data_IF_632594831125
#
_entry.id   IF_632594831125
#
_cell.length_a   1.000
_cell.length_b   1.000
_cell.length_c   1.000
_cell.angle_alpha   90.00
_cell.angle_beta   90.00
_cell.angle_gamma   90.00
#
_symmetry.space_group_name_H-M   'P 1'
#
loop_
_entity.id
_entity.type
_entity.pdbx_description
1 polymer ?
#
# COMPACT_ATOMS: atom_id res chain seq x y z
N UNK A 1 -72.79 -43.20 64.44
CA UNK A 1 -71.25 -42.97 64.21
C UNK A 1 -70.95 -41.27 63.62
N UNK A 2 -70.34 -40.30 64.17
CA UNK A 2 -69.88 -38.90 63.46
C UNK A 2 -69.14 -39.00 62.46
N UNK A 3 -68.78 -38.14 61.77
CA UNK A 3 -67.82 -38.11 60.45
C UNK A 3 -66.93 -36.96 61.07
N UNK A 4 -65.67 -37.44 60.81
CA UNK A 4 -64.58 -36.18 61.04
C UNK A 4 -64.25 -35.05 60.17
N UNK A 5 -64.19 -34.07 60.56
CA UNK A 5 -64.00 -32.72 59.86
C UNK A 5 -62.53 -32.76 59.03
N UNK A 6 -62.50 -32.54 57.49
CA UNK A 6 -61.05 -32.20 57.18
C UNK A 6 -60.71 -30.60 57.37
N UNK A 7 -59.61 -30.58 58.13
CA UNK A 7 -58.63 -29.41 58.06
C UNK A 7 -57.99 -28.53 56.39
N UNK A 8 -58.62 -27.67 56.06
CA UNK A 8 -57.97 -26.89 54.92
C UNK A 8 -56.65 -26.51 55.74
N UNK A 9 -55.65 -26.72 54.76
CA UNK A 9 -54.29 -26.07 54.63
C UNK A 9 -54.16 -25.20 53.84
N UNK A 10 -54.31 -23.61 53.97
CA UNK A 10 -53.65 -22.74 53.19
C UNK A 10 -52.18 -22.31 52.77
N UNK A 11 -52.24 -22.61 51.81
CA UNK A 11 -50.93 -22.66 51.36
C UNK A 11 -50.45 -20.81 50.51
N UNK A 12 -49.09 -20.17 51.22
CA UNK A 12 -48.80 -18.94 50.92
C UNK A 12 -47.73 -19.09 50.00
N UNK A 13 -47.82 -19.00 48.75
CA UNK A 13 -47.38 -18.69 47.85
C UNK A 13 -46.64 -17.07 47.89
N UNK A 14 -45.46 -17.06 48.54
CA UNK A 14 -44.47 -16.00 48.70
C UNK A 14 -44.05 -15.56 46.64
N UNK A 15 -44.31 -15.13 46.13
CA UNK A 15 -44.18 -14.62 44.86
C UNK A 15 -42.39 -13.28 45.04
N UNK A 16 -41.64 -14.14 44.80
CA UNK A 16 -39.82 -13.66 45.31
C UNK A 16 -40.02 -12.72 43.08
N UNK A 17 -40.46 -11.59 43.25
CA UNK A 17 -39.88 -10.58 42.15
C UNK A 17 -38.90 -10.56 41.93
N UNK A 18 -37.98 -11.25 41.28
CA UNK A 18 -36.55 -11.28 40.93
C UNK A 18 -36.30 -10.01 39.80
N UNK A 19 -36.64 -8.79 40.32
CA UNK A 19 -35.97 -7.50 39.44
C UNK A 19 -34.53 -7.37 38.71
N UNK A 20 -34.77 -8.15 37.44
CA UNK A 20 -33.33 -8.29 36.42
C UNK A 20 -33.35 -6.65 36.24
N UNK A 21 -32.69 -5.84 37.14
CA UNK A 21 -32.23 -4.67 36.93
C UNK A 21 -31.21 -5.28 35.48
N UNK A 22 -31.46 -3.91 34.72
CA UNK A 22 -31.28 -4.09 33.54
C UNK A 22 -29.83 -3.46 33.58
N UNK A 23 -28.68 -3.80 33.60
CA UNK A 23 -27.69 -2.84 33.46
C UNK A 23 -27.58 -2.24 32.32
N UNK A 24 -28.37 -0.91 32.11
CA UNK A 24 -27.69 -0.16 30.72
C UNK A 24 -26.58 0.33 31.03
N UNK A 25 -25.26 -0.49 30.90
CA UNK A 25 -23.85 -0.03 30.25
C UNK A 25 -24.17 1.46 29.64
N UNK A 26 -24.17 2.91 30.29
CA UNK A 26 -23.77 3.89 29.42
C UNK A 26 -22.81 3.55 28.03
N UNK A 27 -23.37 3.77 27.26
CA UNK A 27 -22.57 3.48 25.79
C UNK A 27 -21.47 4.92 25.98
N UNK A 28 -20.80 4.20 25.75
CA UNK A 28 -18.85 5.43 25.89
C UNK A 28 -19.16 6.00 25.03
N UNK A 29 -18.72 7.71 25.25
CA UNK A 29 -18.86 8.85 24.57
C UNK A 29 -17.82 8.11 23.21
N UNK A 30 -18.32 7.68 21.88
CA UNK A 30 -17.53 7.29 20.94
C UNK A 30 -16.30 8.61 20.52
N UNK A 31 -17.61 10.10 20.65
CA UNK A 31 -16.32 11.22 20.24
C UNK A 31 -15.40 11.94 21.27
N UNK A 32 -15.33 11.40 22.73
CA UNK A 32 -14.50 11.35 23.84
C UNK A 32 -13.87 10.59 23.87
N UNK A 33 -13.54 9.24 23.48
CA UNK A 33 -12.83 7.97 23.32
C UNK A 33 -12.00 8.40 21.70
N UNK A 34 -12.41 8.75 20.43
CA UNK A 34 -11.39 9.33 19.50
C UNK A 34 -10.79 10.53 19.48
N UNK A 35 -11.35 11.55 20.32
CA UNK A 35 -10.40 12.82 20.46
C UNK A 35 -9.47 12.27 21.57
N UNK A 36 -9.60 11.55 22.42
CA UNK A 36 -8.37 11.54 23.50
C UNK A 36 -7.68 10.22 23.33
N UNK A 37 -7.49 9.47 22.14
CA UNK A 37 -6.77 8.31 21.31
C UNK A 37 -6.34 8.67 20.52
N UNK A 38 -7.38 9.06 19.42
CA UNK A 38 -6.53 9.33 17.96
C UNK A 38 -5.83 10.61 17.74
N UNK A 39 -6.36 11.18 18.81
CA UNK A 39 -5.47 13.15 18.47
C UNK A 39 -3.95 13.29 19.55
N UNK A 40 -3.77 11.91 20.12
CA UNK A 40 -2.62 11.85 20.90
C UNK A 40 -1.23 11.74 20.14
N UNK A 41 -1.53 11.48 18.84
CA UNK A 41 -0.20 11.04 18.20
C UNK A 41 -0.17 12.25 17.29
N UNK A 42 -1.20 12.49 16.48
CA UNK A 42 -1.48 13.22 15.24
C UNK A 42 -2.75 13.89 15.02
N UNK A 43 -3.36 14.84 14.30
CA UNK A 43 -4.89 15.07 14.52
C UNK A 43 -5.18 14.24 13.51
N UNK A 44 -6.33 14.08 13.64
CA UNK A 44 -7.50 12.78 12.94
C UNK A 44 -7.64 13.39 11.70
N UNK A 45 -8.51 14.66 11.92
CA UNK A 45 -8.75 15.51 10.42
C UNK A 45 -7.67 15.26 9.59
N UNK A 46 -6.97 15.43 9.67
CA UNK A 46 -5.12 15.65 8.92
C UNK A 46 -5.33 14.10 7.87
N UNK A 47 -5.85 12.85 8.49
CA UNK A 47 -5.77 11.74 8.57
C UNK A 47 -6.58 11.09 7.78
N UNK A 48 -8.32 11.22 8.08
CA UNK A 48 -9.20 10.73 7.63
C UNK A 48 -9.26 10.45 6.15
N UNK A 49 -8.46 11.58 4.85
CA UNK A 49 -8.98 11.72 3.59
C UNK A 49 -10.12 11.62 3.49
N UNK A 50 -10.97 10.85 2.47
CA UNK A 50 -12.05 11.05 1.74
C UNK A 50 -12.96 9.68 2.86
N UNK A 51 -12.62 9.73 3.97
CA UNK A 51 -13.50 8.53 4.91
C UNK A 51 -13.70 7.07 4.49
N UNK A 52 -13.88 6.98 5.42
CA UNK A 52 -13.73 5.01 4.95
C UNK A 52 -15.70 4.34 5.63
N UNK A 53 -15.68 3.34 4.80
CA UNK A 53 -16.63 2.58 5.55
C UNK A 53 -16.27 1.94 6.57
N UNK A 54 -17.69 1.11 7.91
CA UNK A 54 -17.61 0.57 8.93
C UNK A 54 -16.37 0.12 8.66
N UNK A 55 -16.25 -1.14 7.82
CA UNK A 55 -14.93 -2.09 8.01
C UNK A 55 -14.31 -1.62 7.75
N UNK A 56 -13.25 -0.47 6.80
CA UNK A 56 -12.66 0.44 6.33
C UNK A 56 -12.12 1.24 7.94
N UNK A 57 -13.12 2.07 8.76
CA UNK A 57 -12.84 2.29 9.96
C UNK A 57 -12.09 1.01 10.91
N UNK A 58 -12.83 0.11 10.91
CA UNK A 58 -12.56 -0.95 11.62
C UNK A 58 -11.04 -1.41 11.16
N UNK A 59 -11.06 -1.74 10.25
CA UNK A 59 -9.04 -1.80 9.86
C UNK A 59 -8.22 -0.50 10.39
N UNK A 60 -8.95 0.59 9.79
CA UNK A 60 -7.99 2.05 10.58
C UNK A 60 -7.37 1.86 12.20
N UNK A 61 -8.16 1.30 12.91
CA UNK A 61 -8.41 1.44 14.54
C UNK A 61 -7.14 0.28 15.30
N UNK A 62 -7.58 -0.99 14.17
CA UNK A 62 -6.41 -2.28 14.31
C UNK A 62 -4.98 -1.43 13.58
N UNK A 63 -4.90 -0.84 12.95
CA UNK A 63 -3.49 -0.38 12.46
C UNK A 63 -3.31 0.43 13.25
N UNK A 64 -4.34 1.66 14.16
CA UNK A 64 -3.38 2.27 15.10
C UNK A 64 -2.80 1.96 16.38
N UNK A 65 -3.72 0.68 16.99
CA UNK A 65 -3.49 -0.50 17.66
C UNK A 65 -2.51 -1.31 17.21
N UNK A 66 -2.35 -1.85 16.21
CA UNK A 66 -0.55 -1.88 15.86
C UNK A 66 0.69 -1.14 15.70
N UNK A 67 -0.33 -0.13 15.88
CA UNK A 67 1.30 0.83 15.89
C UNK A 67 1.08 1.80 17.73
N UNK A 68 0.50 1.04 18.61
CA UNK A 68 0.54 1.13 19.53
C UNK A 68 -0.11 2.32 20.74
N UNK A 69 -1.43 2.26 19.72
CA UNK A 69 -2.69 3.47 20.03
C UNK A 69 -3.35 2.66 20.75
N UNK A 70 -3.42 3.27 22.91
CA UNK A 70 -4.16 2.60 23.87
C UNK A 70 -5.80 2.36 23.38
N UNK A 71 -6.02 1.70 22.53
CA UNK A 71 -7.47 1.38 22.55
C UNK A 71 -7.79 -0.14 23.09
N UNK A 72 -8.67 0.04 24.45
CA UNK A 72 -9.27 -1.07 24.79
C UNK A 72 -10.06 -1.22 23.95
N UNK A 73 -10.37 -3.04 24.06
CA UNK A 73 -11.42 -3.54 22.98
C UNK A 73 -12.86 -3.01 23.20
N UNK A 74 -13.21 -2.80 24.54
CA UNK A 74 -14.68 -2.59 24.25
C UNK A 74 -15.25 -1.20 24.17
N UNK A 75 -14.03 -0.69 23.67
CA UNK A 75 -14.67 1.14 23.32
C UNK A 75 -14.46 0.70 21.53
N UNK A 76 -13.99 -0.44 21.07
CA UNK A 76 -14.36 0.27 19.39
C UNK A 76 -15.54 0.11 18.97
N UNK A 77 -16.44 -0.65 19.79
CA UNK A 77 -17.58 -0.15 18.81
C UNK A 77 -18.19 0.90 19.07
N UNK A 78 -17.87 1.72 20.18
CA UNK A 78 -18.17 3.13 20.21
C UNK A 78 -17.16 4.25 19.68
N UNK A 79 -16.08 3.88 19.04
CA UNK A 79 -14.84 4.61 18.86
C UNK A 79 -15.71 4.58 16.59
N UNK A 80 -16.07 3.18 16.28
CA UNK A 80 -16.43 3.13 15.41
C UNK A 80 -17.65 3.67 14.59
N UNK A 81 -18.78 3.40 15.64
CA UNK A 81 -19.91 4.43 15.35
C UNK A 81 -20.16 6.03 15.17
N UNK A 82 -18.86 6.43 15.44
CA UNK A 82 -18.61 7.63 15.62
C UNK A 82 -17.98 8.21 14.94
N UNK A 83 -16.89 7.36 14.22
CA UNK A 83 -16.52 7.48 13.19
C UNK A 83 -16.78 7.46 11.66
N UNK A 84 -17.78 6.27 11.61
CA UNK A 84 -18.35 5.93 10.47
C UNK A 84 -19.60 7.28 10.02
N UNK A 85 -20.08 7.80 11.57
CA UNK A 85 -21.39 8.76 11.52
C UNK A 85 -20.71 10.39 11.40
N UNK A 86 -19.27 10.38 11.54
CA UNK A 86 -18.80 11.72 11.64
C UNK A 86 -17.62 11.66 10.45
N UNK A 87 -17.01 10.81 9.63
CA UNK A 87 -16.32 10.55 8.88
C UNK A 87 -17.11 9.20 7.90
N UNK A 88 -17.73 9.24 7.15
CA UNK A 88 -18.25 8.45 6.32
C UNK A 88 -17.50 8.75 4.79
N UNK A 89 -17.87 7.31 4.49
CA UNK A 89 -16.87 6.62 3.38
C UNK A 89 -17.64 8.24 2.08
N UNK A 90 -16.65 9.34 1.23
CA UNK A 90 -17.07 10.00 0.40
C UNK A 90 -17.78 9.17 -1.17
N UNK A 91 -18.47 9.41 -2.03
CA UNK A 91 -18.61 8.91 -2.95
C UNK A 91 -17.34 9.11 -4.41
N UNK A 92 -16.82 7.91 -4.62
CA UNK A 92 -16.00 7.81 -5.53
C UNK A 92 -16.62 7.59 -6.65
N UNK A 93 -15.67 7.82 -7.81
CA UNK A 93 -15.29 7.30 -9.40
C UNK A 93 -16.20 5.87 -9.75
N UNK A 94 -16.96 5.60 -10.37
CA UNK A 94 -17.76 4.04 -10.53
C UNK A 94 -16.12 4.11 -11.44
N UNK A 95 -15.84 2.45 -10.89
CA UNK A 95 -14.82 1.30 -11.61
C UNK A 95 -15.17 0.81 -13.36
N UNK A 96 -14.67 1.82 -13.73
CA UNK A 96 -15.39 1.06 -15.30
C UNK A 96 -14.38 -0.41 -15.71
N UNK A 97 -15.19 -1.16 -16.08
CA UNK A 97 -15.07 -2.48 -16.91
C UNK A 97 -15.33 -2.49 -17.83
N UNK A 98 -14.15 -2.88 -18.75
CA UNK A 98 -13.63 -2.82 -19.44
C UNK A 98 -13.19 -4.34 -20.71
N UNK A 99 -14.29 -4.91 -21.45
CA UNK A 99 -13.79 -6.40 -21.84
C UNK A 99 -12.76 -5.92 -23.18
N UNK A 100 -12.01 -7.39 -23.26
CA UNK A 100 -10.64 -7.26 -24.69
C UNK A 100 -10.38 -8.78 -24.62
N UNK A 101 -9.57 -8.67 -25.53
CA UNK A 101 -9.24 -9.95 -25.56
C UNK A 101 -8.25 -10.57 -24.76
N UNK A 102 -7.11 -10.11 -23.05
CA UNK A 102 -6.80 -10.77 -22.34
C UNK A 102 -7.62 -10.97 -21.41
N UNK A 103 -7.35 -12.28 -20.79
CA UNK A 103 -8.03 -12.66 -19.72
C UNK A 103 -7.34 -12.79 -18.15
N UNK A 104 -7.85 -12.97 -16.85
CA UNK A 104 -7.17 -12.66 -15.99
C UNK A 104 -8.13 -13.36 -15.19
N UNK A 105 -7.17 -14.18 -13.89
CA UNK A 105 -7.68 -14.90 -12.87
C UNK A 105 -7.29 -14.34 -11.51
N UNK A 106 -7.86 -14.17 -10.70
CA UNK A 106 -7.24 -13.05 -9.91
C UNK A 106 -7.02 -14.59 -8.47
N UNK A 107 -6.49 -14.65 -7.41
CA UNK A 107 -5.61 -14.85 -6.33
C UNK A 107 -5.21 -14.27 -5.36
N UNK A 108 -6.27 -14.44 -4.15
CA UNK A 108 -5.78 -13.73 -3.05
C UNK A 108 -5.69 -14.39 -1.53
N UNK A 109 -4.94 -13.55 -1.03
CA UNK A 109 -4.32 -14.12 0.37
C UNK A 109 -4.35 -12.87 1.12
N UNK A 110 -5.06 -13.26 2.32
CA UNK A 110 -5.09 -12.18 3.60
C UNK A 110 -3.79 -12.25 4.60
N UNK A 111 -3.45 -11.01 4.68
CA UNK A 111 -2.41 -11.30 5.65
C UNK A 111 -2.65 -11.54 7.25
N UNK A 112 -1.71 -12.54 7.58
CA UNK A 112 -2.48 -13.01 9.11
C UNK A 112 -2.46 -12.06 10.34
N UNK A 113 -1.43 -10.84 10.23
CA UNK A 113 -1.88 -9.91 11.09
C UNK A 113 -2.48 -8.95 10.93
N UNK A 114 -3.89 -9.04 11.48
CA UNK A 114 -5.00 -7.83 11.28
C UNK A 114 -4.14 -6.34 11.24
N UNK A 115 -4.60 -6.24 10.17
CA UNK A 115 -4.44 -4.07 9.99
C UNK A 115 -2.70 -4.51 9.70
N UNK A 116 -2.52 -5.45 9.34
CA UNK A 116 -0.75 -5.68 8.61
C UNK A 116 -0.72 -4.21 7.59
N UNK A 117 -1.90 -3.71 6.55
CA UNK A 117 -1.78 -2.84 5.38
C UNK A 117 -0.39 -3.06 4.48
N UNK A 118 -1.07 -4.52 4.05
CA UNK A 118 0.00 -4.83 2.81
C UNK A 118 0.35 -3.30 2.14
N UNK A 119 1.73 -3.20 1.86
CA UNK A 119 1.81 -1.93 1.30
C UNK A 119 2.83 -2.12 0.10
N UNK A 120 4.18 -2.63 0.07
CA UNK A 120 4.31 -3.18 -1.45
C UNK A 120 4.61 -4.73 -1.76
N UNK A 121 4.70 -5.21 -2.75
CA UNK A 121 4.64 -6.25 -3.04
C UNK A 121 5.45 -6.77 -3.41
N UNK A 122 6.53 -8.07 -3.23
CA UNK A 122 7.75 -8.30 -4.32
C UNK A 122 6.93 -9.69 -5.08
N UNK A 123 7.54 -10.06 -6.16
CA UNK A 123 7.63 -11.26 -6.80
C UNK A 123 8.83 -12.16 -6.67
N UNK A 124 9.10 -12.85 -5.84
CA UNK A 124 10.54 -13.11 -5.69
C UNK A 124 11.03 -14.23 -6.59
N UNK A 125 12.35 -14.45 -6.86
CA UNK A 125 12.81 -15.44 -8.12
C UNK A 125 12.52 -16.83 -8.28
N UNK A 126 12.02 -16.52 -6.30
CA UNK A 126 11.80 -18.53 -6.17
C UNK A 126 9.97 -18.91 -6.32
N UNK A 127 9.53 -17.69 -6.91
CA UNK A 127 8.45 -18.29 -6.86
C UNK A 127 7.31 -17.76 -6.23
N UNK A 128 7.72 -17.20 -5.01
CA UNK A 128 7.33 -16.75 -3.63
C UNK A 128 6.94 -15.16 -3.89
N UNK A 129 6.07 -15.30 -3.06
CA UNK A 129 5.20 -13.86 -3.41
C UNK A 129 5.44 -13.10 -1.53
N UNK A 130 6.42 -11.49 -2.01
CA UNK A 130 6.57 -10.91 -0.79
C UNK A 130 5.46 -9.97 -0.60
N UNK A 131 5.24 -9.71 0.77
CA UNK A 131 4.82 -7.81 0.93
C UNK A 131 5.54 -7.07 2.09
N UNK A 132 5.25 -5.94 2.18
CA UNK A 132 5.81 -4.87 3.82
C UNK A 132 4.35 -4.98 4.23
N UNK A 133 3.94 -5.80 5.59
CA UNK A 133 3.06 -5.14 6.34
C UNK A 133 3.48 -4.26 7.05
N UNK A 134 3.37 -3.03 6.76
CA UNK A 134 3.64 -1.82 7.02
C UNK A 134 3.23 -1.42 8.51
N UNK A 135 2.07 -1.69 8.97
CA UNK A 135 1.32 -0.98 10.41
C UNK A 135 1.78 -2.21 11.26
N UNK A 136 2.02 -3.70 10.80
CA UNK A 136 2.50 -4.44 11.89
C UNK A 136 3.63 -4.74 11.83
N UNK A 137 4.65 -4.32 11.04
CA UNK A 137 6.31 -4.75 11.10
C UNK A 137 6.95 -5.79 11.23
N UNK A 138 6.32 -5.92 9.59
CA UNK A 138 6.66 -7.21 9.35
C UNK A 138 7.20 -7.36 7.81
N UNK A 139 7.45 -8.28 7.26
CA UNK A 139 7.49 -8.91 5.98
C UNK A 139 6.99 -9.78 6.27
N UNK A 140 5.95 -10.40 5.27
CA UNK A 140 5.01 -11.59 4.72
C UNK A 140 5.97 -12.28 3.52
N UNK A 141 6.14 -13.22 3.57
CA UNK A 141 6.19 -14.35 2.54
C UNK A 141 4.95 -15.73 1.98
N UNK A 142 4.67 -15.68 0.66
CA UNK A 142 3.82 -16.11 0.50
C UNK A 142 3.83 -17.22 -0.38
N UNK A 143 3.91 -18.70 -0.04
CA UNK A 143 3.55 -19.28 -0.91
C UNK A 143 2.42 -19.53 -1.65
N UNK A 144 2.39 -19.00 -3.20
CA UNK A 144 1.31 -19.23 -3.89
C UNK A 144 0.99 -20.33 -4.78
N UNK A 145 1.70 -21.88 -4.61
CA UNK A 145 1.47 -23.17 -5.16
C UNK A 145 0.62 -23.64 -3.52
N UNK A 146 1.12 -23.43 -2.36
CA UNK A 146 0.95 -24.06 -0.96
C UNK A 146 -0.27 -22.96 -0.10
N UNK A 147 -0.59 -21.76 -0.63
CA UNK A 147 -1.09 -20.67 0.31
C UNK A 147 -1.09 -20.63 1.29
N UNK A 148 0.26 -21.15 1.96
CA UNK A 148 1.31 -20.44 3.31
C UNK A 148 1.75 -19.58 3.20
N UNK A 149 1.48 -18.50 4.28
CA UNK A 149 1.98 -17.71 4.26
C UNK A 149 2.97 -17.80 6.06
N UNK A 150 4.34 -16.97 5.67
CA UNK A 150 5.08 -16.17 6.71
C UNK A 150 5.57 -14.98 7.26
N UNK A 151 4.74 -14.63 8.39
CA UNK A 151 5.48 -13.24 8.95
C UNK A 151 6.90 -13.11 9.51
N UNK A 152 7.85 -12.52 8.85
CA UNK A 152 8.99 -12.08 9.82
C UNK A 152 8.91 -10.77 10.45
N UNK A 153 8.89 -10.55 12.13
CA UNK A 153 8.66 -9.74 12.73
C UNK A 153 9.84 -8.81 12.00
N UNK A 154 10.18 -7.55 12.23
CA UNK A 154 11.63 -6.75 11.69
C UNK A 154 12.22 -6.55 13.04
N UNK A 155 13.57 -6.47 12.90
CA UNK A 155 14.31 -6.15 14.13
C UNK A 155 14.26 -4.34 15.31
N UNK A 156 13.74 -3.57 14.67
CA UNK A 156 13.49 -1.98 14.89
C UNK A 156 11.99 -1.79 15.00
N UNK A 157 11.33 -1.86 16.23
CA UNK A 157 10.17 -1.57 16.12
C UNK A 157 9.88 -0.23 15.37
N UNK A 158 8.14 -0.50 15.30
CA UNK A 158 7.83 0.65 14.29
C UNK A 158 8.65 1.01 12.93
N UNK A 159 9.32 0.53 12.75
CA UNK A 159 10.37 0.99 11.17
C UNK A 159 9.27 1.36 10.00
N UNK A 160 8.10 0.85 10.15
CA UNK A 160 7.18 1.10 9.24
C UNK A 160 7.68 0.61 7.45
N UNK A 161 7.69 -0.82 7.39
CA UNK A 161 8.43 -1.60 5.93
C UNK A 161 7.48 -0.61 5.00
N UNK A 162 7.97 -0.25 3.49
CA UNK A 162 7.82 0.13 3.02
C UNK A 162 8.26 -0.05 1.92
N UNK A 163 8.95 0.27 0.85
CA UNK A 163 9.86 -0.21 -0.27
C UNK A 163 10.59 -1.66 -0.14
N UNK A 164 10.44 -2.75 -1.12
CA UNK A 164 10.76 -4.06 -0.82
C UNK A 164 11.74 -4.62 -2.68
N UNK A 165 12.41 -5.49 -2.39
CA UNK A 165 13.03 -5.72 -3.38
C UNK A 165 14.02 -6.99 -3.10
N UNK A 166 14.61 -7.87 -4.18
CA UNK A 166 15.00 -8.68 -3.79
C UNK A 166 16.68 -8.17 -4.65
N UNK A 167 17.38 -9.21 -3.64
CA UNK A 167 18.93 -8.79 -4.36
C UNK A 167 19.42 -10.24 -4.90
N UNK A 168 20.28 -10.55 -5.53
CA UNK A 168 20.75 -11.64 -6.49
C UNK A 168 21.31 -12.60 -5.41
N UNK A 169 21.40 -12.69 -4.30
CA UNK A 169 21.24 -13.78 -3.46
C UNK A 169 20.76 -14.18 -2.88
N UNK A 170 19.57 -13.45 -2.89
CA UNK A 170 17.89 -14.03 -2.59
C UNK A 170 17.31 -12.97 -1.34
N UNK A 171 18.27 -12.27 -0.74
CA UNK A 171 17.50 -11.40 0.35
C UNK A 171 16.58 -10.74 0.09
N UNK A 172 16.08 -10.10 0.81
CA UNK A 172 14.46 -9.42 0.75
C UNK A 172 15.09 -8.01 1.30
N UNK A 173 15.67 -7.37 0.81
CA UNK A 173 15.61 -5.66 1.03
C UNK A 173 14.33 -4.93 1.16
N UNK A 174 14.04 -4.18 2.39
CA UNK A 174 12.78 -2.94 2.72
C UNK A 174 13.72 -1.94 3.08
N UNK A 175 12.17 -0.70 3.07
CA UNK A 175 12.77 0.61 3.22
C UNK A 175 12.04 0.50 5.17
N UNK A 176 12.48 1.33 6.15
CA UNK A 176 12.49 1.29 7.30
C UNK A 176 11.90 2.78 7.66
N UNK A 177 10.58 3.18 6.55
CA UNK A 177 10.46 4.11 6.40
C UNK A 177 9.96 5.05 7.46
N UNK A 178 9.85 4.77 8.54
CA UNK A 178 9.51 5.84 9.61
C UNK A 178 10.83 5.66 10.89
N UNK A 179 11.71 4.89 10.71
CA UNK A 179 13.22 4.91 11.52
C UNK A 179 14.21 5.06 10.38
N UNK A 180 14.08 5.77 9.68
CA UNK A 180 15.63 6.04 9.25
C UNK A 180 16.70 4.93 8.50
N UNK A 181 15.84 3.96 8.02
CA UNK A 181 16.81 2.78 7.79
C UNK A 181 16.46 1.90 6.57
N UNK A 182 17.60 1.27 5.96
CA UNK A 182 16.98 0.07 5.07
C UNK A 182 17.63 -0.95 5.34
N UNK A 183 16.64 -2.06 5.23
CA UNK A 183 16.85 -3.12 6.11
C UNK A 183 17.36 -4.28 4.95
N UNK A 184 18.16 -5.47 4.95
CA UNK A 184 18.12 -6.75 4.27
C UNK A 184 17.25 -8.37 5.70
N UNK A 185 16.70 -8.48 5.29
CA UNK A 185 16.41 -10.09 5.37
C UNK A 185 16.75 -10.91 4.55
N UNK A 186 17.95 -11.84 5.21
CA UNK A 186 17.79 -13.28 4.66
C UNK A 186 16.81 -14.42 4.90
N UNK A 187 15.94 -14.30 3.92
CA UNK A 187 14.98 -15.89 4.35
C UNK A 187 15.02 -16.96 4.75
N UNK A 188 16.29 -17.40 4.34
CA UNK A 188 16.67 -18.69 4.66
C UNK A 188 17.38 -19.10 6.50
N UNK A 189 17.92 -18.66 6.78
CA UNK A 189 18.59 -17.91 8.62
C UNK A 189 17.17 -17.14 9.28
N UNK A 190 16.40 -16.14 8.80
CA UNK A 190 15.44 -14.81 9.29
C UNK A 190 16.76 -13.67 9.80
N UNK A 191 17.91 -13.59 9.46
CA UNK A 191 18.75 -12.92 10.26
C UNK A 191 18.46 -11.50 9.34
N UNK A 192 18.55 -10.32 10.22
CA UNK A 192 18.01 -9.29 9.79
C UNK A 192 19.61 -7.91 9.88
N UNK A 193 19.79 -7.65 8.83
CA UNK A 193 20.88 -6.09 8.60
C UNK A 193 20.38 -5.08 8.50
N UNK A 194 20.27 -4.14 9.50
CA UNK A 194 20.15 -2.70 9.24
C UNK A 194 21.78 -1.30 8.49
N UNK A 195 21.09 -0.96 8.01
CA UNK A 195 21.48 0.42 7.51
C UNK A 195 20.51 1.51 7.77
N UNK A 196 21.33 2.19 8.46
CA UNK A 196 20.79 3.59 9.02
C UNK A 196 21.10 4.36 8.09
N UNK A 197 19.99 5.27 7.73
CA UNK A 197 20.22 6.59 7.05
C UNK A 197 20.95 7.41 7.43
N UNK A 198 21.76 8.39 6.65
CA UNK A 198 22.61 9.59 7.09
C UNK A 198 21.31 10.70 6.87
N UNK A 199 21.74 11.79 7.70
CA UNK A 199 20.64 12.66 7.45
C UNK A 199 21.12 13.38 5.95
N UNK A 200 20.16 14.02 5.36
CA UNK A 200 18.57 14.11 5.94
C UNK A 200 17.57 13.14 5.69
N UNK A 201 18.17 11.87 5.01
CA UNK A 201 17.07 10.93 4.54
C UNK A 201 16.63 10.10 5.60
N UNK A 202 15.98 10.78 5.96
CA UNK A 202 15.33 10.01 7.18
C UNK A 202 13.91 8.96 7.17
N UNK A 203 13.36 9.12 5.99
CA UNK A 203 12.27 8.65 4.71
C UNK A 203 12.86 8.08 3.43
N UNK A 204 13.63 6.86 3.83
CA UNK A 204 13.82 6.26 2.31
C UNK A 204 12.40 5.33 2.76
N UNK A 205 11.91 5.11 0.78
CA UNK A 205 10.65 4.90 0.32
C UNK A 205 10.97 4.22 -0.62
N UNK A 206 11.36 4.03 -1.82
CA UNK A 206 10.91 3.28 -3.24
C UNK A 206 12.23 2.65 -3.12
N UNK A 207 13.04 1.00 -3.09
CA UNK A 207 14.20 0.73 -3.96
C UNK A 207 13.88 0.00 -5.09
N UNK A 208 15.35 0.08 -6.29
CA UNK A 208 15.75 -0.31 -7.20
C UNK A 208 17.06 -1.16 -7.24
N UNK A 209 17.34 -2.18 -7.56
CA UNK A 209 18.91 -2.64 -7.80
C UNK A 209 19.38 -2.17 -9.18
N UNK A 210 20.50 -1.90 -9.48
CA UNK A 210 20.56 -1.40 -10.74
C UNK A 210 21.78 -2.69 -10.92
N UNK A 211 22.34 -3.10 -12.15
CA UNK A 211 22.70 -4.46 -12.88
C UNK A 211 24.52 -4.13 -11.96
N UNK A 212 24.76 -3.67 -11.72
CA UNK A 212 25.96 -3.51 -10.80
C UNK A 212 26.01 -4.12 -9.26
N UNK A 213 24.33 -4.60 -8.31
CA UNK A 213 24.19 -4.56 -7.36
C UNK A 213 23.96 -3.47 -6.41
N UNK A 214 23.72 -2.18 -6.77
CA UNK A 214 23.69 -1.00 -6.01
C UNK A 214 22.39 -0.90 -6.37
N UNK A 215 21.95 -0.67 -4.51
CA UNK A 215 20.36 -0.06 -4.27
C UNK A 215 20.34 1.30 -4.33
N UNK A 216 19.24 1.51 -4.65
CA UNK A 216 18.93 2.63 -5.32
C UNK A 216 17.52 3.04 -4.12
N UNK A 217 17.36 4.27 -3.79
CA UNK A 217 16.39 4.67 -2.97
C UNK A 217 15.93 6.37 -3.29
N UNK A 218 14.79 6.21 -2.71
CA UNK A 218 13.79 7.86 -2.61
C UNK A 218 13.83 7.66 -1.17
N UNK A 219 14.29 9.23 -1.26
CA UNK A 219 13.83 9.47 0.43
C UNK A 219 12.93 11.05 0.12
N UNK A 220 11.53 10.77 0.36
CA UNK A 220 10.31 11.59 -0.07
C UNK A 220 10.04 13.37 0.42
N UNK A 221 10.44 12.69 1.81
CA UNK A 221 10.13 14.45 2.46
C UNK A 221 11.69 14.86 2.61
N UNK A 222 12.53 14.33 2.60
CA UNK A 222 13.75 14.72 2.44
C UNK A 222 14.23 14.88 1.13
N UNK A 223 13.49 15.10 0.11
CA UNK A 223 13.93 15.61 -1.30
C UNK A 223 15.29 14.87 -2.02
N UNK A 224 15.08 13.57 -1.39
CA UNK A 224 17.05 12.95 -1.54
C UNK A 224 16.60 11.31 -2.79
N UNK A 225 17.06 11.51 -3.43
CA UNK A 225 17.69 10.27 -4.50
C UNK A 225 19.00 9.57 -3.66
N UNK A 226 18.61 8.44 -3.21
CA UNK A 226 20.24 7.58 -2.66
C UNK A 226 20.45 6.45 -3.30
N UNK A 227 21.67 6.66 -3.38
CA UNK A 227 22.07 4.44 -3.65
C UNK A 227 22.83 4.08 -2.38
N UNK A 228 22.94 3.08 -2.14
CA UNK A 228 23.60 2.26 -1.24
C UNK A 228 24.73 1.18 -1.86
N UNK A 229 25.95 1.04 -1.74
CA UNK A 229 26.33 -0.23 -1.96
C UNK A 229 26.27 -1.53 -0.66
N UNK A 230 25.35 -2.33 -1.12
CA UNK A 230 25.59 -3.39 0.05
C UNK A 230 26.62 -4.07 0.34
N UNK A 231 28.03 -3.95 -0.66
CA UNK A 231 29.16 -4.55 -0.04
C UNK A 231 29.71 -3.69 0.94
N UNK A 232 29.92 -2.68 0.77
CA UNK A 232 30.70 -1.04 1.95
C UNK A 232 29.52 -1.10 3.05
N UNK A 233 28.45 -0.77 2.52
CA UNK A 233 27.32 0.12 3.20
C UNK A 233 26.82 1.46 3.04
N UNK A 234 28.47 1.85 1.76
CA UNK A 234 28.34 3.09 1.84
C UNK A 234 27.52 3.73 1.20
N UNK A 235 26.61 4.86 1.69
CA UNK A 235 25.17 5.58 0.90
C UNK A 235 25.75 6.66 0.91
N UNK A 236 25.34 7.22 -0.63
CA UNK A 236 25.70 8.69 -1.00
C UNK A 236 24.05 8.92 -1.46
N UNK A 237 24.08 10.49 -0.76
CA UNK A 237 23.02 10.97 -1.46
C UNK A 237 23.00 12.13 -2.83
N UNK A 238 21.79 12.37 -3.24
CA UNK A 238 21.95 13.11 -4.39
C UNK A 238 20.72 14.40 -4.11
N UNK A 239 20.72 15.58 -4.11
CA UNK A 239 19.19 16.45 -4.54
C UNK A 239 18.63 16.88 -6.34
N UNK A 240 17.36 16.18 -5.99
CA UNK A 240 17.24 16.58 -7.43
C UNK A 240 17.09 18.40 -7.54
N UNK A 241 17.05 18.59 -8.97
CA UNK A 241 17.09 20.12 -9.51
C UNK A 241 15.84 20.67 -8.79
N UNK A 242 15.10 20.31 -8.92
CA UNK A 242 13.30 21.15 -8.18
C UNK A 242 13.74 20.69 -6.78
N UNK A 243 13.86 21.90 -5.86
CA UNK A 243 13.13 21.55 -4.37
C UNK A 243 11.64 20.86 -3.81
N UNK A 244 11.56 20.81 -2.63
CA UNK A 244 10.57 20.11 -2.56
C UNK A 244 9.78 19.61 -3.61
N UNK A 245 10.21 18.51 -4.24
CA UNK A 245 10.13 17.66 -5.53
C UNK A 245 9.26 16.23 -5.23
N UNK A 246 9.65 16.06 -3.88
CA UNK A 246 9.22 14.78 -3.11
C UNK A 246 9.70 13.73 -4.07
N UNK A 247 10.42 13.33 -4.02
CA UNK A 247 11.07 11.81 -5.43
C UNK A 247 10.23 10.73 -4.52
N UNK A 248 10.06 9.92 -5.82
CA UNK A 248 8.85 8.73 -5.25
C UNK A 248 9.02 7.60 -5.58
N UNK A 249 8.04 7.14 -6.78
CA UNK A 249 8.73 6.29 -7.90
C UNK A 249 9.93 6.39 -8.50
N UNK A 250 10.06 4.71 -8.61
CA UNK A 250 11.65 5.03 -9.67
C UNK A 250 11.91 3.56 -10.32
N UNK A 251 12.26 3.81 -12.06
CA UNK A 251 12.33 2.51 -12.57
C UNK A 251 14.07 2.41 -13.32
N UNK A 252 14.43 1.68 -13.79
CA UNK A 252 15.61 1.57 -14.77
C UNK A 252 15.01 1.55 -16.19
N UNK A 253 15.82 2.17 -17.10
CA UNK A 253 15.85 1.45 -18.39
C UNK A 253 16.24 0.49 -18.84
N UNK A 254 16.12 -0.31 -20.05
CA UNK A 254 16.51 -1.37 -19.92
C UNK A 254 17.96 -2.06 -20.02
N UNK A 255 18.49 -0.93 -20.03
CA UNK A 255 20.51 -1.54 -19.44
C UNK A 255 20.86 -0.91 -18.36
N UNK A 256 20.03 -0.11 -17.60
CA UNK A 256 20.07 0.10 -16.34
C UNK A 256 21.36 1.16 -16.59
N UNK A 257 21.57 1.99 -17.01
CA UNK A 257 22.55 3.09 -17.36
C UNK A 257 21.50 4.50 -16.70
N UNK A 258 20.64 4.26 -16.94
CA UNK A 258 19.47 5.20 -16.80
C UNK A 258 18.62 5.29 -15.54
N UNK A 259 18.69 5.61 -14.43
CA UNK A 259 16.85 6.13 -13.43
C UNK A 259 16.26 6.95 -13.33
N UNK A 260 15.09 6.74 -13.59
CA UNK A 260 14.10 7.37 -13.67
C UNK A 260 13.19 7.35 -12.56
N UNK A 261 13.36 8.88 -12.02
CA UNK A 261 12.82 9.26 -10.75
C UNK A 261 11.48 10.18 -10.89
N UNK A 262 10.39 9.91 -10.61
CA UNK A 262 9.24 10.69 -10.48
C UNK A 262 8.89 11.30 -9.16
N UNK A 263 8.50 12.72 -9.66
CA UNK A 263 8.58 13.55 -8.30
C UNK A 263 7.29 14.28 -8.13
N UNK A 264 6.83 13.55 -7.03
CA UNK A 264 5.32 13.93 -6.67
C UNK A 264 5.43 15.23 -5.78
N UNK A 265 5.80 15.87 -5.81
CA UNK A 265 5.79 17.15 -5.35
C UNK A 265 5.91 18.48 -6.23
N UNK A 266 5.53 17.87 -7.57
CA UNK A 266 6.38 18.36 -8.59
C UNK A 266 5.72 17.75 -9.72
N UNK A 267 5.20 18.47 -10.99
CA UNK A 267 5.17 17.85 -12.05
C UNK A 267 6.57 17.46 -13.18
N UNK A 268 7.25 16.73 -12.61
CA UNK A 268 8.42 16.28 -13.34
C UNK A 268 8.86 14.82 -12.63
N UNK A 269 9.85 14.51 -13.80
CA UNK A 269 10.77 13.38 -13.64
C UNK A 269 11.78 13.70 -13.82
N UNK A 270 12.72 13.14 -13.02
CA UNK A 270 14.30 13.50 -12.75
C UNK A 270 14.99 11.91 -13.72
N UNK A 271 16.02 11.85 -14.78
CA UNK A 271 16.59 11.07 -15.51
C UNK A 271 17.70 11.40 -14.17
N UNK A 272 18.70 10.05 -13.94
CA UNK A 272 19.75 9.68 -13.23
C UNK A 272 20.54 8.99 -13.56
N UNK A 273 21.72 9.73 -14.36
CA UNK A 273 22.62 8.72 -14.79
C UNK A 273 23.56 7.76 -13.88
N UNK A 274 23.11 5.99 -14.13
CA UNK A 274 23.53 5.73 -12.67
C UNK A 274 25.33 5.68 -12.87
N UNK A 275 26.37 5.83 -13.71
CA UNK A 275 27.26 5.97 -13.65
C UNK A 275 28.35 7.13 -13.00
N UNK A 276 27.89 8.16 -14.24
CA UNK A 276 28.00 9.54 -13.74
C UNK A 276 27.43 10.70 -12.74
N UNK A 277 26.10 10.42 -12.25
CA UNK A 277 25.33 10.96 -11.46
C UNK A 277 25.10 11.99 -11.94
N UNK A 278 24.71 12.45 -13.21
CA UNK A 278 23.92 13.36 -13.59
C UNK A 278 22.69 13.64 -13.92
N UNK A 279 22.30 14.78 -13.55
CA UNK A 279 20.60 14.73 -13.36
C UNK A 279 19.97 15.16 -14.63
N UNK A 280 18.70 14.94 -15.73
CA UNK A 280 18.05 15.22 -16.30
C UNK A 280 16.57 15.57 -16.00
N UNK A 281 16.34 16.82 -15.62
CA UNK A 281 14.86 16.94 -15.35
C UNK A 281 13.88 17.34 -16.53
N UNK A 282 12.73 16.42 -16.61
CA UNK A 282 11.69 16.48 -17.72
C UNK A 282 10.42 17.13 -17.16
N UNK A 283 10.17 18.53 -17.34
CA UNK A 283 9.07 18.72 -17.00
C UNK A 283 7.67 18.51 -17.62
N UNK A 284 6.74 17.87 -17.13
CA UNK A 284 5.36 17.43 -17.57
C UNK A 284 4.52 18.77 -17.67
N UNK A 285 3.67 18.62 -18.92
CA UNK A 285 2.96 19.56 -19.87
C UNK A 285 1.96 20.59 -19.05
N UNK A 286 1.49 19.65 -17.67
CA UNK A 286 0.34 20.58 -16.66
C UNK A 286 1.31 20.36 -15.23
N UNK A 287 0.67 21.59 -15.80
CA UNK A 287 1.50 22.15 -13.78
C UNK A 287 1.02 21.39 -12.65
N UNK A 288 -0.47 20.58 -13.01
CA UNK A 288 -1.10 19.90 -11.47
C UNK A 288 -0.59 18.91 -11.69
N UNK A 289 -0.17 18.15 -12.33
CA UNK A 289 0.50 16.70 -12.76
C UNK A 289 1.24 16.56 -11.72
N UNK A 290 0.73 15.15 -10.81
CA UNK A 290 1.69 14.60 -10.07
C UNK A 290 1.90 13.12 -9.99
N UNK A 291 3.23 12.99 -10.94
CA UNK A 291 3.65 11.32 -11.13
C UNK A 291 3.73 10.95 -9.79
N UNK A 292 3.10 9.66 -9.86
CA UNK A 292 3.57 9.42 -8.71
C UNK A 292 4.37 7.25 -8.63
N UNK A 293 3.96 6.55 -9.57
CA UNK A 293 4.82 5.60 -9.88
C UNK A 293 5.24 5.70 -11.61
N UNK A 294 5.93 4.92 -12.00
CA UNK A 294 6.93 4.92 -13.11
C UNK A 294 7.19 3.14 -13.36
N UNK A 295 7.00 3.22 -14.69
CA UNK A 295 7.30 1.70 -15.31
C UNK A 295 8.49 2.54 -16.56
N UNK A 296 9.01 1.44 -16.83
CA UNK A 296 9.74 1.54 -17.91
C UNK A 296 9.26 0.36 -19.08
N UNK A 297 8.92 0.73 -19.93
CA UNK A 297 8.71 -0.32 -21.86
C UNK A 297 9.88 -0.77 -22.30
N UNK A 298 10.61 -2.00 -22.75
CA UNK A 298 11.38 -2.49 -23.53
C UNK A 298 12.27 -1.87 -24.43
N UNK A 299 10.95 -0.82 -24.82
CA UNK A 299 11.86 0.28 -25.59
C UNK A 299 11.96 1.66 -25.30
N UNK A 300 12.23 1.73 -23.85
CA UNK A 300 13.01 3.05 -23.12
C UNK A 300 11.75 3.76 -22.69
N UNK A 301 10.21 3.82 -23.04
CA UNK A 301 9.83 4.92 -22.91
C UNK A 301 9.01 4.58 -21.32
N UNK A 302 9.30 6.17 -21.15
CA UNK A 302 9.10 6.13 -19.29
C UNK A 302 7.35 6.50 -19.25
N UNK A 303 6.73 5.56 -18.51
CA UNK A 303 5.34 5.41 -18.55
C UNK A 303 5.08 5.68 -16.82
N UNK A 304 4.35 6.78 -16.50
CA UNK A 304 3.90 7.59 -15.33
C UNK A 304 2.37 6.83 -14.73
N UNK A 305 2.03 7.32 -14.07
CA UNK A 305 0.43 7.02 -13.43
C UNK A 305 0.29 8.62 -12.35
N UNK A 306 -0.21 9.42 -13.10
CA UNK A 306 -0.89 10.61 -12.57
C UNK A 306 -1.66 10.63 -11.69
N UNK A 307 -1.52 10.59 -10.48
CA UNK A 307 -2.21 10.11 -9.47
C UNK A 307 -3.32 11.55 -9.30
N UNK A 308 -2.93 12.67 -9.08
CA UNK A 308 -3.36 14.00 -9.04
C UNK A 308 -5.07 13.98 -10.29
N UNK A 309 -4.22 13.60 -10.76
CA UNK A 309 -5.02 13.95 -12.44
C UNK A 309 -5.88 12.74 -13.00
N UNK A 310 -5.66 11.64 -12.74
CA UNK A 310 -6.36 10.43 -13.27
C UNK A 310 -5.52 9.74 -15.06
N UNK A 311 -4.51 10.40 -14.93
CA UNK A 311 -3.91 10.22 -16.32
C UNK A 311 -2.57 8.84 -16.13
N UNK A 312 -2.68 7.89 -16.98
CA UNK A 312 -1.48 7.34 -17.61
C UNK A 312 -0.57 8.25 -18.50
N UNK A 313 0.26 8.44 -18.25
CA UNK A 313 1.22 9.19 -19.24
C UNK A 313 2.74 8.78 -19.60
N UNK A 314 3.22 9.06 -20.56
CA UNK A 314 4.09 8.66 -21.32
C UNK A 314 5.21 9.84 -21.75
N UNK A 315 6.41 9.50 -21.23
CA UNK A 315 7.62 10.23 -21.42
C UNK A 315 9.10 9.90 -22.69
N UNK A 316 8.69 10.17 -23.95
CA UNK A 316 10.27 9.80 -24.69
C UNK A 316 11.46 10.59 -23.64
N UNK A 317 12.21 9.98 -23.21
CA UNK A 317 13.87 10.24 -22.45
C UNK A 317 14.65 11.05 -23.42
N UNK A 318 14.41 10.61 -24.81
CA UNK A 318 15.18 11.15 -25.80
C UNK A 318 14.33 12.47 -26.45
N UNK A 319 13.75 12.56 -26.55
CA UNK A 319 13.18 13.98 -27.44
C UNK A 319 12.26 14.95 -26.33
N UNK A 320 12.19 14.51 -24.88
CA UNK A 320 11.37 14.97 -24.35
C UNK A 320 9.66 14.74 -24.76
N UNK A 321 9.25 14.34 -25.53
CA UNK A 321 7.58 13.95 -25.96
C UNK A 321 6.74 13.21 -24.82
N UNK A 322 5.96 14.66 -24.21
CA UNK A 322 4.89 13.38 -23.49
C UNK A 322 3.86 13.24 -24.15
N UNK A 323 2.86 12.19 -23.66
CA UNK A 323 1.60 11.81 -24.29
C UNK A 323 0.95 11.52 -22.91
N UNK A 324 -0.42 11.65 -23.09
CA UNK A 324 -1.25 11.52 -21.83
C UNK A 324 -2.66 10.58 -22.37
N UNK A 325 -3.20 9.66 -21.53
CA UNK A 325 -4.49 9.51 -21.81
C UNK A 325 -5.16 9.22 -20.80
N UNK A 326 -6.20 9.84 -20.52
CA UNK A 326 -7.55 9.62 -19.04
C UNK A 326 -7.32 8.77 -18.80
N UNK A 327 -7.44 8.11 -17.86
CA UNK A 327 -7.98 6.09 -17.31
C UNK A 327 -8.96 6.42 -17.10
N UNK A 328 -9.61 5.27 -17.24
CA UNK A 328 -11.23 4.51 -17.56
C UNK A 328 -12.15 5.24 -16.82
N UNK A 329 -12.18 5.35 -15.11
CA UNK A 329 -12.56 5.87 -14.07
C UNK A 329 -12.55 7.25 -14.52
N UNK A 330 -11.67 7.89 -15.06
CA UNK A 330 -11.70 9.15 -14.93
C UNK A 330 -10.77 9.96 -14.05
N UNK A 331 -11.07 11.43 -13.89
CA UNK A 331 -9.84 12.41 -13.14
C UNK A 331 -9.62 12.15 -11.71
N UNK A 332 -11.00 11.61 -11.27
CA UNK A 332 -10.63 11.24 -9.89
C UNK A 332 -10.41 9.63 -9.58
N UNK A 333 -9.75 9.09 -10.36
CA UNK A 333 -9.53 7.41 -10.40
C UNK A 333 -8.19 7.23 -10.02
N UNK A 334 -7.56 8.73 -9.31
CA UNK A 334 -6.12 7.99 -8.78
C UNK A 334 -5.14 6.85 -9.41
N UNK A 335 -4.67 6.86 -10.38
CA UNK A 335 -4.02 5.88 -10.92
C UNK A 335 -2.80 5.45 -9.95
N UNK A 336 -2.26 4.98 -9.69
CA UNK A 336 -1.67 4.58 -8.63
C UNK A 336 -0.43 3.37 -9.06
N UNK A 337 -0.33 2.33 -8.36
CA UNK A 337 0.89 0.85 -8.69
C UNK A 337 0.68 1.16 -10.19
N UNK A 338 1.50 1.14 -10.85
CA UNK A 338 1.92 0.54 -12.40
C UNK A 338 2.93 -0.34 -12.32
N UNK A 339 3.09 -1.48 -13.82
CA UNK A 339 4.09 -2.38 -14.01
C UNK A 339 4.41 -2.51 -15.48
N UNK A 340 5.06 -2.55 -16.26
CA UNK A 340 4.78 -2.76 -17.15
C UNK A 340 5.67 -4.24 -17.98
N UNK A 341 4.41 -5.06 -18.56
CA UNK A 341 4.55 -6.52 -18.48
C UNK A 341 4.77 -6.57 -20.50
N UNK A 342 5.60 -7.26 -20.90
CA UNK A 342 5.55 -7.35 -22.47
C UNK A 342 5.47 -6.09 -23.07
N UNK A 343 5.69 -4.87 -22.44
CA UNK A 343 5.60 -3.97 -23.69
C UNK A 343 3.68 -3.22 -23.18
N UNK A 344 3.16 -3.82 -22.32
CA UNK A 344 1.73 -3.78 -21.88
C UNK A 344 2.09 -3.18 -20.53
N UNK A 345 1.14 -1.58 -20.17
CA UNK A 345 1.09 -1.31 -18.56
C UNK A 345 0.07 -1.74 -18.33
N UNK A 346 0.23 -2.12 -17.09
CA UNK A 346 -0.67 -2.61 -16.02
C UNK A 346 -0.27 -1.92 -14.62
N UNK A 347 -1.47 -1.23 -13.92
CA UNK A 347 -1.90 -0.26 -13.26
C UNK A 347 -3.37 -0.58 -12.22
N UNK A 348 -3.29 0.35 -11.17
CA UNK A 348 -4.61 0.04 -10.37
C UNK A 348 -5.11 1.45 -10.46
N UNK A 349 -6.60 1.71 -10.41
CA UNK A 349 -7.61 2.98 -10.18
C UNK A 349 -7.61 2.99 -8.80
N UNK A 350 -7.03 3.61 -7.77
CA UNK A 350 -7.01 3.29 -6.39
C UNK A 350 -8.10 3.92 -5.85
N UNK A 351 -8.73 5.17 -6.34
CA UNK A 351 -9.65 5.59 -6.04
C UNK A 351 -11.01 5.34 -6.72
N UNK A 352 -11.38 4.29 -7.79
CA UNK A 352 -12.25 3.86 -8.03
C UNK A 352 -13.09 3.04 -7.32
N UNK A 353 -14.21 2.98 -7.74
CA UNK A 353 -15.10 1.57 -6.60
C UNK A 353 -16.16 0.60 -7.53
N UNK A 354 -16.16 -0.23 -8.04
CA UNK A 354 -14.81 -0.97 -7.18
C UNK A 354 -13.21 -0.44 -8.05
N UNK A 355 -12.32 -0.46 -7.12
CA UNK A 355 -10.57 -0.46 -7.19
C UNK A 355 -10.78 -1.36 -8.33
N UNK A 356 -10.05 -1.12 -10.03
CA UNK A 356 -9.97 -1.82 -11.21
C UNK A 356 -8.51 -2.01 -11.29
N UNK A 357 -8.47 -2.93 -11.62
CA UNK A 357 -6.80 -3.38 -12.26
C UNK A 357 -7.26 -3.19 -13.85
N UNK A 358 -5.98 -2.00 -14.39
CA UNK A 358 -6.15 -1.67 -15.71
C UNK A 358 -5.10 -2.27 -16.37
N UNK A 359 -5.26 -2.52 -17.75
CA UNK A 359 -4.60 -3.02 -18.78
C UNK A 359 -4.59 -1.92 -20.07
N UNK A 360 -3.47 -0.96 -20.23
CA UNK A 360 -3.17 -0.34 -21.21
C UNK A 360 -2.39 -0.98 -22.17
N UNK A 361 -2.80 -0.66 -23.84
CA UNK A 361 -2.19 -1.24 -24.96
C UNK A 361 -1.52 -0.41 -25.40
N UNK A 362 -0.17 0.02 -25.41
CA UNK A 362 0.58 1.38 -26.49
C UNK A 362 0.21 0.88 -27.36
N UNK A 363 0.36 -0.28 -28.18
CA UNK A 363 0.33 -0.17 -29.80
C UNK A 363 -0.97 -0.31 -30.18
N UNK A 364 -1.90 -0.04 -29.44
CA UNK A 364 -3.72 -0.24 -30.16
C UNK A 364 -3.98 1.13 -29.23
N UNK A 365 -3.33 1.59 -28.35
CA UNK A 365 -3.85 2.32 -27.47
C UNK A 365 -5.36 1.91 -26.59
N UNK A 366 -5.58 0.57 -26.61
CA UNK A 366 -6.64 0.02 -25.85
C UNK A 366 -6.46 -0.01 -24.57
N UNK A 367 -7.98 0.11 -23.64
CA UNK A 367 -8.13 0.32 -22.28
C UNK A 367 -8.69 -1.34 -22.28
N UNK A 368 -8.04 -2.09 -21.17
CA UNK A 368 -8.94 -3.32 -20.51
C UNK A 368 -8.88 -3.32 -19.20
N UNK A 369 -9.86 -3.78 -18.14
CA UNK A 369 -9.94 -3.36 -17.04
C UNK A 369 -10.94 -4.53 -16.05
N UNK A 370 -10.50 -4.58 -14.98
CA UNK A 370 -11.24 -6.13 -14.30
C UNK A 370 -11.86 -5.40 -12.54
N UNK A 371 -12.24 -5.57 -12.22
CA UNK A 371 -12.66 -5.48 -10.80
C UNK A 371 -11.79 -5.97 -9.83
N UNK A 372 -10.99 -5.55 -8.61
CA UNK A 372 -10.48 -6.25 -7.77
C UNK A 372 -11.44 -7.88 -7.17
N UNK A 373 -11.52 -8.74 -6.71
CA UNK A 373 -12.90 -9.31 -5.69
C UNK A 373 -12.72 -8.82 -4.29
N UNK A 374 -13.84 -8.51 -4.00
CA UNK A 374 -14.11 -7.84 -2.59
C UNK A 374 -14.14 -5.98 -3.36
N UNK A 375 -13.61 -6.04 -3.96
CA UNK A 375 -13.96 -4.05 -4.32
C UNK A 375 -12.96 -3.57 -4.17
N UNK A 376 -11.77 -4.49 -3.63
CA UNK A 376 -10.73 -3.80 -3.80
C UNK A 376 -10.51 -2.44 -2.50
N UNK A 377 -9.05 -1.52 -2.60
CA UNK A 377 -8.94 -0.49 -1.61
C UNK A 377 -7.62 -0.21 -2.11
N UNK A 378 -7.23 1.02 -1.61
CA UNK A 378 -5.95 1.65 -2.69
C UNK A 378 -4.65 0.23 -2.56
N UNK A 379 -4.10 0.31 -3.73
CA UNK A 379 -3.19 -0.51 -4.46
C UNK A 379 -1.84 0.75 -4.94
N UNK A 380 -0.88 0.33 -3.65
CA UNK A 380 -0.36 1.82 -3.23
C UNK A 380 1.22 1.30 -4.55
N UNK A 381 1.90 -0.15 -4.58
CA UNK A 381 2.58 -0.96 -5.49
C UNK A 381 2.09 -1.83 -6.31
N UNK A 382 3.05 -2.40 -6.74
CA UNK A 382 3.21 -3.60 -7.81
C UNK A 382 4.42 -4.20 -8.52
N UNK A 383 4.47 -5.71 -8.56
CA UNK A 383 5.63 -6.19 -9.14
C UNK A 383 4.94 -7.22 -9.79
N UNK A 384 5.94 -7.64 -10.55
CA UNK A 384 5.73 -8.76 -11.62
C UNK A 384 6.46 -10.18 -11.74
N UNK A 385 5.54 -11.02 -11.85
CA UNK A 385 6.34 -12.32 -11.41
C UNK A 385 6.93 -12.61 -12.68
N UNK A 386 8.17 -13.52 -12.63
CA UNK A 386 9.31 -14.06 -13.63
C UNK A 386 8.74 -14.66 -14.80
N UNK A 387 7.36 -15.19 -14.93
CA UNK A 387 6.30 -16.43 -15.90
C UNK A 387 5.55 -14.54 -16.38
N UNK A 388 5.47 -13.30 -16.02
CA UNK A 388 4.56 -12.20 -16.55
C UNK A 388 3.21 -11.99 -15.76
N UNK A 389 3.05 -12.67 -14.28
CA UNK A 389 1.85 -12.20 -13.91
C UNK A 389 1.66 -10.87 -12.99
N UNK A 390 1.45 -10.24 -12.62
CA UNK A 390 0.83 -9.30 -12.15
C UNK A 390 0.70 -9.03 -10.53
N UNK A 391 1.54 -8.83 -9.73
CA UNK A 391 1.29 -8.63 -8.25
C UNK A 391 0.90 -7.50 -7.73
N UNK A 392 -0.07 -7.33 -6.71
CA UNK A 392 -0.49 -6.23 -6.03
C UNK A 392 -1.04 -6.44 -4.43
N UNK A 393 -0.66 -5.13 -3.84
CA UNK A 393 -1.12 -5.57 -2.51
C UNK A 393 -2.33 -4.44 -2.17
N UNK A 394 -3.38 -4.78 -1.15
CA UNK A 394 -4.66 -4.27 -1.21
C UNK A 394 -4.34 -3.60 0.51
N UNK A 395 -3.87 -2.54 0.57
CA UNK A 395 -4.04 -1.83 1.74
C UNK A 395 -4.62 -2.44 3.14
N UNK A 396 -5.86 -1.52 2.37
CA UNK A 396 -7.03 -2.03 3.76
C UNK A 396 -7.76 -3.11 3.77
N UNK A 397 -7.94 -3.96 2.65
CA UNK A 397 -8.40 -5.19 2.50
C UNK A 397 -7.50 -5.86 3.35
N UNK A 398 -6.43 -6.03 3.90
CA UNK A 398 -4.76 -6.54 4.37
C UNK A 398 -4.76 -7.80 3.45
N UNK A 399 -4.50 -7.67 2.21
CA UNK A 399 -4.55 -8.92 1.14
C UNK A 399 -3.31 -8.17 0.21
N UNK A 400 -2.99 -9.39 -0.55
CA UNK A 400 -2.04 -9.49 -1.61
C UNK A 400 -2.79 -10.02 -2.93
N UNK A 401 -2.79 -9.67 -3.85
CA UNK A 401 -2.87 -10.48 -4.51
C UNK A 401 -2.38 -10.56 -6.05
N UNK A 402 -2.29 -11.75 -6.50
CA UNK A 402 -1.94 -12.25 -8.07
C UNK A 402 -2.67 -12.33 -9.21
N UNK A 403 -2.67 -11.39 -10.05
CA UNK A 403 -3.66 -11.13 -11.08
C UNK A 403 -2.89 -12.41 -12.53
N UNK A 404 -3.45 -13.54 -12.58
CA UNK A 404 -2.90 -14.38 -12.86
C UNK A 404 -3.30 -13.90 -15.13
N UNK A 405 -2.17 -13.77 -15.96
CA UNK A 405 -2.57 -13.18 -16.84
C UNK A 405 -2.73 -14.58 -18.11
N UNK A 406 -4.11 -14.96 -18.58
CA UNK A 406 -4.51 -15.41 -19.59
C UNK A 406 -4.07 -15.00 -21.17
N UNK A 407 -4.12 -15.73 -22.13
CA UNK A 407 -3.53 -15.23 -23.59
C UNK A 407 -5.41 -15.51 -23.99
#
# INVERSE_FOLDING_TARGET
MKPVSAHSLSALTAACLLSIGSFAFAQADGKKLVDGTCNTCHPLAARVGSGYTPDGWKTVIRMMMNQGAPVAPENVPAMLDYLTKTYPEQAKPEGKLIAGPAKVKMQQWDAPTPGSRPHDPLAARDGSLWYTGQMANVLGRIDPKAGKIKEYPLKTPHSGPHGLKEDRQGNVWYTGNTSALIGKLNPKTGAITEYKMPDPAMDPHTLVFDKRGILWFTAQNANRIGRLDPKTGDIKLLTPPTAKSRPYGMALDSRNDNLFVVQFGANSIVRVNTKTLEMKEYKLPNEKARPRRVAVTPDDMVWYTDYARGYLGRLNPKTGEVKEWLSPAGEKSAPYGVSAIKGVLWYSESEAKPVTVVRFDPKTQKFQSWPIPGGGNIVRNTDVTKDGNFVLANSLNNQVTLVRIGK
#
